data_IF_794914725523
#
_entry.id   IF_794914725523
#
_cell.length_a   1.000
_cell.length_b   1.000
_cell.length_c   1.000
_cell.angle_alpha   90.00
_cell.angle_beta   90.00
_cell.angle_gamma   90.00
#
_symmetry.space_group_name_H-M   'P 1'
#
loop_
_entity.id
_entity.type
_entity.pdbx_description
1 polymer ?
#
# COMPACT_ATOMS: atom_id res chain seq x y z
N UNK A 1 -50.18 -9.61 35.55
CA UNK A 1 -48.95 -10.48 35.35
C UNK A 1 -48.40 -10.78 34.09
N UNK A 2 -46.89 -9.77 34.44
CA UNK A 2 -45.92 -9.49 33.36
C UNK A 2 -44.96 -9.58 33.89
N UNK A 3 -44.36 -10.77 33.68
CA UNK A 3 -42.57 -10.72 33.86
C UNK A 3 -42.08 -11.87 33.03
N UNK A 4 -41.56 -11.10 32.09
CA UNK A 4 -40.93 -11.97 30.84
C UNK A 4 -39.31 -11.09 30.72
N UNK A 5 -38.11 -11.91 30.83
CA UNK A 5 -36.77 -11.42 30.43
C UNK A 5 -36.17 -10.23 30.99
N UNK A 6 -34.60 -10.79 32.22
CA UNK A 6 -33.92 -10.60 31.77
C UNK A 6 -33.30 -11.65 31.87
N UNK A 7 -32.99 -13.08 31.54
CA UNK A 7 -31.76 -13.78 31.89
C UNK A 7 -30.70 -13.16 30.78
N UNK A 8 -30.07 -12.60 31.59
CA UNK A 8 -28.93 -11.55 31.59
C UNK A 8 -27.74 -13.08 30.93
N UNK A 9 -27.36 -13.41 30.04
CA UNK A 9 -26.28 -14.51 29.58
C UNK A 9 -25.14 -13.99 30.20
N UNK A 10 -24.85 -14.80 31.09
CA UNK A 10 -23.35 -14.61 31.50
C UNK A 10 -22.16 -14.64 30.37
N UNK A 11 -22.30 -14.41 29.52
CA UNK A 11 -20.92 -14.68 28.49
C UNK A 11 -19.32 -14.19 29.75
N UNK A 12 -18.72 -15.29 29.55
CA UNK A 12 -17.31 -15.17 29.85
C UNK A 12 -16.59 -13.98 30.10
N UNK A 13 -16.18 -13.17 30.76
CA UNK A 13 -14.97 -11.76 30.56
C UNK A 13 -14.11 -11.82 29.21
N UNK A 14 -13.87 -13.26 29.39
CA UNK A 14 -12.85 -13.44 28.09
C UNK A 14 -13.73 -13.46 26.87
N UNK A 15 -14.38 -14.11 26.79
CA UNK A 15 -15.53 -13.40 25.83
C UNK A 15 -16.54 -12.12 25.23
N UNK A 16 -16.72 -11.92 26.30
CA UNK A 16 -16.96 -10.04 26.28
C UNK A 16 -15.45 -9.15 25.54
N UNK A 17 -14.40 -9.94 26.37
CA UNK A 17 -12.91 -9.15 25.64
C UNK A 17 -12.65 -9.17 24.25
N UNK A 18 -13.01 -10.14 23.87
CA UNK A 18 -13.12 -11.19 22.46
C UNK A 18 -13.80 -10.19 21.86
N UNK A 19 -15.25 -10.25 21.81
CA UNK A 19 -16.47 -9.63 21.15
C UNK A 19 -15.76 -8.09 20.68
N UNK A 20 -15.21 -7.13 21.82
CA UNK A 20 -14.69 -5.97 22.17
C UNK A 20 -13.50 -5.98 20.72
N UNK A 21 -12.57 -6.89 21.19
CA UNK A 21 -11.40 -6.89 20.09
C UNK A 21 -12.01 -6.74 18.43
N UNK A 22 -12.63 -8.00 18.26
CA UNK A 22 -13.54 -8.47 17.26
C UNK A 22 -13.83 -6.84 16.75
N UNK A 23 -14.54 -6.15 16.96
CA UNK A 23 -15.71 -5.14 16.79
C UNK A 23 -14.56 -4.25 16.54
N UNK A 24 -13.46 -4.03 16.93
CA UNK A 24 -12.56 -2.62 16.99
C UNK A 24 -12.42 -1.93 18.17
N UNK A 25 -13.34 -2.15 19.17
CA UNK A 25 -13.30 -1.28 20.77
C UNK A 25 -12.25 -1.42 21.32
N UNK A 26 -10.97 -0.94 20.31
CA UNK A 26 -9.65 -1.66 21.18
C UNK A 26 -9.18 -0.89 22.75
N UNK A 27 -9.31 0.50 22.94
CA UNK A 27 -9.63 1.13 24.01
C UNK A 27 -10.25 0.00 25.29
N UNK A 28 -11.61 -0.28 25.18
CA UNK A 28 -12.40 -0.97 26.16
C UNK A 28 -11.06 -2.28 26.51
N UNK A 29 -11.25 -2.81 25.39
CA UNK A 29 -9.85 -3.96 25.68
C UNK A 29 -8.79 -3.41 26.70
N UNK A 30 -8.11 -2.88 26.47
CA UNK A 30 -7.17 -2.30 27.12
C UNK A 30 -7.50 -1.96 28.47
N UNK A 31 -8.77 -1.09 28.57
CA UNK A 31 -9.15 -0.49 30.06
C UNK A 31 -9.71 -2.48 30.80
N UNK A 32 -10.42 -2.98 30.04
CA UNK A 32 -10.91 -4.54 31.06
C UNK A 32 -9.50 -4.93 31.27
N UNK A 33 -8.42 -5.02 30.37
CA UNK A 33 -7.09 -5.77 30.92
C UNK A 33 -6.47 -5.43 32.35
N UNK A 34 -6.99 -3.81 32.41
CA UNK A 34 -6.38 -3.62 33.66
C UNK A 34 -7.26 -3.33 34.68
N UNK A 35 -8.21 -3.62 34.49
CA UNK A 35 -9.42 -4.23 35.56
C UNK A 35 -8.78 -5.75 36.08
N UNK A 36 -8.28 -6.63 35.14
CA UNK A 36 -7.85 -8.10 35.26
C UNK A 36 -6.80 -8.28 34.88
N UNK A 37 -5.33 -7.86 36.09
CA UNK A 37 -4.80 -8.44 35.73
C UNK A 37 -4.18 -9.74 35.77
N UNK A 38 -5.21 -10.67 36.38
CA UNK A 38 -4.78 -12.10 36.67
C UNK A 38 -5.35 -12.82 35.47
N UNK A 39 -6.00 -12.47 34.82
CA UNK A 39 -6.05 -13.26 33.34
C UNK A 39 -5.19 -12.86 32.10
N UNK A 40 -4.35 -14.20 31.81
CA UNK A 40 -3.63 -13.68 31.06
C UNK A 40 -3.90 -13.49 29.44
N UNK A 41 -5.02 -14.39 29.05
CA UNK A 41 -5.60 -14.41 27.99
C UNK A 41 -6.33 -12.69 28.13
N UNK A 42 -7.09 -12.06 28.55
CA UNK A 42 -7.08 -10.79 28.71
C UNK A 42 -6.30 -9.64 28.77
N UNK A 43 -4.98 -9.60 29.26
CA UNK A 43 -3.74 -9.10 29.16
C UNK A 43 -3.07 -9.61 27.95
N UNK A 44 -2.93 -10.57 27.34
CA UNK A 44 -2.68 -10.75 25.69
C UNK A 44 -3.55 -9.99 24.68
N UNK A 45 -4.78 -10.01 24.52
CA UNK A 45 -6.00 -9.29 23.91
C UNK A 45 -5.59 -7.49 23.93
N UNK A 46 -5.41 -7.10 25.32
CA UNK A 46 -5.11 -5.97 25.65
C UNK A 46 -3.76 -5.20 25.32
N UNK A 47 -3.07 -6.56 25.11
CA UNK A 47 -1.71 -5.89 24.06
C UNK A 47 -1.63 -5.78 23.14
N UNK A 48 -2.49 -6.97 22.54
CA UNK A 48 -2.67 -6.46 20.71
C UNK A 48 -3.83 -5.46 20.38
N UNK A 49 -4.22 -5.35 21.16
CA UNK A 49 -5.38 -4.42 21.09
C UNK A 49 -4.57 -2.63 21.13
N UNK A 50 -3.71 -2.65 22.02
CA UNK A 50 -2.61 -1.52 22.15
C UNK A 50 -1.91 -1.04 20.75
N UNK A 51 -1.49 -2.84 20.52
CA UNK A 51 -0.87 -2.65 18.93
C UNK A 51 -1.34 -1.88 17.94
N UNK A 52 -2.88 -2.42 17.46
CA UNK A 52 -3.62 -1.58 16.93
C UNK A 52 -3.74 -0.63 16.73
N UNK A 53 -4.00 -0.05 18.07
CA UNK A 53 -4.40 1.60 17.83
C UNK A 53 -3.30 2.64 18.09
N UNK A 54 -1.68 2.09 18.54
CA UNK A 54 -0.69 2.88 18.55
C UNK A 54 0.45 2.62 17.63
N UNK A 55 0.25 1.33 16.70
CA UNK A 55 1.08 0.74 15.73
C UNK A 55 2.33 0.23 16.20
N UNK A 56 2.83 0.34 17.43
CA UNK A 56 4.16 0.12 17.92
C UNK A 56 4.05 -0.28 19.37
N UNK A 57 4.77 -1.38 20.10
CA UNK A 57 4.91 -1.57 21.52
C UNK A 57 5.48 -0.33 22.11
N UNK A 58 4.50 -0.25 23.18
CA UNK A 58 5.08 0.91 24.23
C UNK A 58 4.95 0.48 25.52
N UNK A 59 4.78 -0.78 25.79
CA UNK A 59 4.52 -1.88 27.25
C UNK A 59 5.56 -2.88 26.89
N UNK A 60 5.95 -3.61 28.10
CA UNK A 60 6.49 -5.04 28.25
C UNK A 60 5.69 -5.69 27.86
N UNK A 61 5.60 -7.04 27.12
CA UNK A 61 4.71 -8.33 26.93
C UNK A 61 4.46 -8.65 28.23
N UNK A 62 2.96 -8.74 27.70
CA UNK A 62 2.69 -9.34 29.13
C UNK A 62 3.17 -11.30 29.06
N UNK A 63 3.53 -11.12 30.61
CA UNK A 63 4.17 -12.88 30.70
C UNK A 63 2.94 -13.38 31.68
N UNK A 64 2.43 -14.89 30.17
CA UNK A 64 1.67 -15.51 30.78
C UNK A 64 1.62 -16.80 29.73
N UNK A 65 0.36 -17.70 29.90
CA UNK A 65 0.32 -18.77 29.30
C UNK A 65 -1.56 -18.66 28.72
N UNK A 66 -1.39 -18.40 27.49
CA UNK A 66 -2.72 -18.26 26.74
C UNK A 66 -2.79 -18.83 25.12
N UNK A 67 -3.66 -19.27 24.50
CA UNK A 67 -3.68 -19.25 23.21
C UNK A 67 -3.55 -18.14 22.04
N UNK A 68 -2.97 -16.92 23.25
CA UNK A 68 -3.21 -15.46 22.41
C UNK A 68 -1.36 -15.14 22.45
N UNK A 69 -0.60 -16.25 23.44
CA UNK A 69 0.27 -15.59 23.57
C UNK A 69 1.71 -15.77 22.42
N UNK A 70 1.54 -16.67 21.67
CA UNK A 70 2.25 -16.86 19.79
C UNK A 70 2.31 -15.64 19.19
N UNK A 71 0.90 -15.08 19.49
CA UNK A 71 1.10 -13.53 18.84
C UNK A 71 1.28 -12.78 19.63
N UNK A 72 1.33 -12.02 21.24
CA UNK A 72 2.30 -11.21 21.51
C UNK A 72 3.59 -11.23 21.24
N UNK A 73 4.11 -12.93 21.41
CA UNK A 73 6.00 -13.26 20.98
C UNK A 73 6.18 -12.59 19.84
N UNK A 74 5.27 -12.80 18.73
CA UNK A 74 5.19 -12.58 17.42
C UNK A 74 5.32 -10.84 16.95
N UNK A 75 4.56 -9.74 18.03
CA UNK A 75 4.59 -8.59 17.61
C UNK A 75 5.78 -8.34 18.37
N UNK A 76 5.91 -9.03 19.29
CA UNK A 76 7.60 -8.66 20.37
C UNK A 76 8.81 -8.66 19.40
N UNK A 77 9.19 -10.19 19.09
CA UNK A 77 9.86 -10.05 17.88
C UNK A 77 9.68 -9.68 16.90
N UNK A 78 8.75 -9.03 16.07
CA UNK A 78 8.77 -8.09 15.06
C UNK A 78 9.14 -6.80 15.34
N UNK A 79 8.90 -6.21 16.32
CA UNK A 79 9.48 -5.00 16.90
C UNK A 79 10.53 -4.86 17.04
N UNK A 80 11.61 -5.97 17.60
CA UNK A 80 13.31 -6.44 17.76
C UNK A 80 13.56 -6.40 16.47
N UNK A 81 12.73 -6.46 15.34
CA UNK A 81 13.45 -6.25 13.97
C UNK A 81 13.69 -8.07 13.81
N UNK A 82 13.42 -8.88 14.63
CA UNK A 82 13.67 -10.69 14.76
C UNK A 82 12.77 -11.49 13.79
N UNK A 83 12.42 -11.12 12.18
CA UNK A 83 11.32 -10.96 11.68
C UNK A 83 11.06 -12.51 11.34
N UNK A 84 12.30 -13.25 11.40
CA UNK A 84 12.31 -15.29 11.32
C UNK A 84 11.67 -15.91 12.72
N UNK A 85 12.05 -14.93 14.05
CA UNK A 85 11.41 -15.77 14.62
C UNK A 85 9.77 -15.05 14.98
N UNK A 86 9.79 -13.83 14.32
CA UNK A 86 8.43 -13.58 14.40
C UNK A 86 7.25 -14.22 13.95
N UNK A 87 7.91 -14.79 12.47
CA UNK A 87 7.30 -15.19 11.60
C UNK A 87 6.99 -17.36 11.99
N UNK A 88 7.86 -17.78 13.23
CA UNK A 88 8.22 -18.72 13.50
C UNK A 88 6.81 -19.19 14.81
N UNK A 89 6.58 -17.71 15.56
CA UNK A 89 5.79 -17.91 16.87
C UNK A 89 4.13 -17.48 15.81
N UNK A 90 3.95 -16.37 14.64
CA UNK A 90 2.67 -16.62 13.96
C UNK A 90 2.36 -18.13 13.53
N UNK A 91 3.44 -18.83 12.95
CA UNK A 91 2.90 -19.98 12.65
C UNK A 91 2.57 -21.21 14.15
N UNK A 92 3.14 -21.05 15.25
CA UNK A 92 2.25 -21.58 15.75
C UNK A 92 1.25 -20.91 16.68
N UNK A 93 0.66 -20.32 16.23
CA UNK A 93 -0.63 -19.34 16.50
C UNK A 93 -1.81 -20.23 15.29
N UNK A 94 -1.27 -19.92 14.01
CA UNK A 94 -2.06 -20.61 13.05
C UNK A 94 -2.31 -21.94 12.94
N UNK A 95 -1.20 -22.39 13.20
CA UNK A 95 -1.19 -24.23 13.36
C UNK A 95 -2.37 -24.58 14.16
N UNK A 96 -2.50 -24.17 15.18
CA UNK A 96 -3.64 -24.63 15.99
C UNK A 96 -5.20 -24.40 15.70
N UNK A 97 -5.95 -25.15 14.91
CA UNK A 97 -7.07 -25.13 14.46
C UNK A 97 -8.40 -24.42 15.22
N UNK A 98 -8.16 -24.38 16.63
CA UNK A 98 -9.44 -23.76 17.69
C UNK A 98 -8.52 -22.49 17.69
N UNK A 99 -7.96 -21.39 17.61
CA UNK A 99 -7.88 -20.88 17.25
C UNK A 99 -8.28 -19.22 16.61
N UNK A 100 -9.04 -18.45 17.19
CA UNK A 100 -9.85 -17.94 16.80
C UNK A 100 -9.36 -16.81 15.76
N UNK A 101 -9.83 -16.39 14.76
CA UNK A 101 -9.42 -15.58 13.52
C UNK A 101 -10.47 -14.73 13.12
N UNK A 102 -9.81 -13.15 13.47
CA UNK A 102 -10.58 -11.95 13.11
C UNK A 102 -9.78 -10.74 12.02
N UNK A 103 -9.97 -9.86 11.26
CA UNK A 103 -9.49 -8.90 10.88
C UNK A 103 -8.23 -8.46 11.48
N UNK A 104 -8.13 -8.13 12.53
CA UNK A 104 -6.93 -7.80 12.84
C UNK A 104 -5.59 -8.80 13.31
N UNK A 105 -6.14 -9.57 12.85
CA UNK A 105 -4.93 -10.98 13.58
C UNK A 105 -4.43 -10.79 12.61
N UNK A 106 -5.50 -11.13 11.51
CA UNK A 106 -4.81 -11.32 9.92
C UNK A 106 -4.20 -10.11 9.41
N UNK A 107 -4.91 -9.38 9.30
CA UNK A 107 -3.80 -7.56 9.28
C UNK A 107 -2.20 -7.94 9.63
N UNK A 108 -2.40 -8.00 11.03
CA UNK A 108 -1.11 -8.23 11.79
C UNK A 108 -0.15 -9.37 11.30
N UNK A 109 -0.72 -10.83 11.22
CA UNK A 109 -0.08 -11.59 10.81
C UNK A 109 0.63 -11.11 9.19
N UNK A 110 -0.30 -10.81 7.96
CA UNK A 110 0.33 -10.25 6.89
C UNK A 110 1.17 -9.70 6.88
N UNK A 111 1.85 -8.43 7.48
CA UNK A 111 2.77 -7.60 8.25
C UNK A 111 4.16 -8.12 8.86
N UNK A 112 3.72 -9.34 9.26
CA UNK A 112 4.75 -9.54 9.96
C UNK A 112 5.16 -10.67 8.55
N UNK A 113 4.58 -11.42 8.12
CA UNK A 113 4.86 -12.17 6.92
C UNK A 113 5.61 -11.51 5.83
N UNK A 114 5.13 -10.54 5.34
CA UNK A 114 5.59 -9.33 4.45
C UNK A 114 7.43 -9.09 4.73
N UNK A 115 7.29 -9.12 6.37
CA UNK A 115 8.59 -8.43 6.45
C UNK A 115 9.73 -9.29 6.50
N UNK A 116 9.37 -10.52 6.44
CA UNK A 116 9.47 -11.91 6.61
C UNK A 116 9.89 -12.60 5.34
N UNK A 117 9.10 -12.27 4.39
CA UNK A 117 9.63 -12.76 3.08
C UNK A 117 8.54 -14.28 2.88
N UNK A 118 7.98 -14.17 4.09
CA UNK A 118 7.44 -15.57 4.78
C UNK A 118 5.51 -15.82 3.44
N UNK A 119 5.97 -15.34 2.26
CA UNK A 119 5.11 -15.19 1.23
C UNK A 119 3.29 -16.46 1.50
N UNK A 120 4.33 -17.72 1.08
CA UNK A 120 3.27 -19.18 1.46
C UNK A 120 2.71 -19.02 2.42
N UNK A 121 3.14 -18.50 3.81
CA UNK A 121 2.50 -18.33 5.10
C UNK A 121 1.67 -17.69 4.91
N UNK A 122 2.01 -16.45 4.55
CA UNK A 122 0.96 -15.40 4.02
C UNK A 122 -0.55 -15.70 3.45
N UNK A 123 -0.17 -16.03 2.45
CA UNK A 123 -1.79 -16.43 1.59
C UNK A 123 -2.46 -17.74 1.85
N UNK A 124 -1.69 -19.05 2.63
CA UNK A 124 -2.36 -19.87 3.61
C UNK A 124 -3.36 -18.75 4.74
N UNK A 125 -2.70 -17.71 5.25
CA UNK A 125 -3.56 -17.42 6.29
C UNK A 125 -4.76 -16.71 5.62
N UNK A 126 -4.59 -16.42 4.70
CA UNK A 126 -5.75 -15.36 4.07
C UNK A 126 -6.84 -15.78 3.45
N UNK A 127 -6.12 -16.89 2.48
CA UNK A 127 -6.99 -18.05 1.90
C UNK A 127 -8.07 -18.70 2.94
N UNK A 128 -7.63 -18.92 4.29
CA UNK A 128 -8.06 -19.12 5.71
C UNK A 128 -9.06 -18.59 5.66
N UNK A 129 -8.74 -17.53 5.76
CA UNK A 129 -9.77 -16.17 6.29
C UNK A 129 -10.52 -16.01 5.28
N UNK A 130 -10.36 -15.58 3.92
CA UNK A 130 -11.64 -15.61 2.85
C UNK A 130 -12.35 -16.77 3.05
N UNK A 131 -11.48 -18.26 3.09
CA UNK A 131 -12.90 -18.75 3.38
C UNK A 131 -13.84 -19.24 4.26
N UNK A 132 -13.50 -18.70 5.24
CA UNK A 132 -14.50 -18.79 7.05
C UNK A 132 -14.94 -17.52 6.73
N UNK A 133 -15.16 -16.65 6.55
CA UNK A 133 -15.64 -15.14 6.50
C UNK A 133 -16.25 -14.40 5.06
N UNK A 134 -15.67 -15.58 3.77
CA UNK A 134 -16.26 -15.02 2.50
C UNK A 134 -15.76 -13.51 2.13
N UNK A 135 -14.42 -13.14 2.76
CA UNK A 135 -14.83 -11.77 2.76
C UNK A 135 -13.05 -11.57 1.77
N UNK A 136 -13.20 -10.71 1.12
CA UNK A 136 -12.25 -10.32 -0.06
C UNK A 136 -11.01 -9.18 0.19
N UNK A 137 -11.25 -8.62 1.31
CA UNK A 137 -10.22 -7.58 2.25
C UNK A 137 -8.89 -7.51 1.68
N UNK A 138 -8.71 -8.64 1.44
CA UNK A 138 -6.68 -9.15 2.06
C UNK A 138 -6.29 -9.35 0.21
N UNK A 139 -7.53 -8.71 -0.67
CA UNK A 139 -7.42 -9.45 -2.23
C UNK A 139 -6.07 -8.64 -2.66
N UNK A 140 -5.58 -8.20 -2.45
CA UNK A 140 -4.48 -6.82 -2.81
C UNK A 140 -3.07 -7.99 -2.10
N UNK A 141 -3.26 -8.13 -1.16
CA UNK A 141 -2.15 -8.72 -0.66
C UNK A 141 -2.04 -10.62 -0.81
N UNK A 142 -2.83 -10.80 -1.17
CA UNK A 142 -3.32 -12.64 -1.85
C UNK A 142 -2.44 -12.55 -3.55
N UNK A 143 -2.67 -11.49 -3.87
CA UNK A 143 -2.48 -10.91 -5.06
C UNK A 143 -0.26 -10.59 -5.23
N UNK A 144 -0.25 -9.74 -4.76
CA UNK A 144 1.22 -9.77 -3.95
C UNK A 144 1.91 -11.16 -3.41
N UNK A 145 1.46 -11.94 -2.82
CA UNK A 145 2.05 -13.43 -2.10
C UNK A 145 2.21 -14.63 -3.18
N UNK A 146 1.25 -14.33 -4.61
CA UNK A 146 1.01 -15.43 -5.64
C UNK A 146 2.19 -14.45 -6.97
N UNK A 147 2.26 -13.27 -6.54
CA UNK A 147 3.55 -12.83 -7.26
C UNK A 147 4.88 -13.26 -6.97
N UNK A 148 5.26 -12.78 -5.65
CA UNK A 148 6.43 -13.35 -5.20
C UNK A 148 6.70 -14.56 -4.98
N UNK A 149 5.79 -15.45 -4.91
CA UNK A 149 5.94 -16.83 -5.66
C UNK A 149 6.00 -16.94 -7.08
N UNK A 150 6.27 -16.62 -7.66
CA UNK A 150 6.09 -16.51 -8.87
C UNK A 150 5.12 -17.54 -10.01
N UNK A 151 3.99 -17.34 -9.27
CA UNK A 151 2.49 -18.48 -9.97
C UNK A 151 1.85 -17.12 -10.86
N UNK A 152 2.60 -16.53 -11.87
CA UNK A 152 2.32 -15.63 -13.04
C UNK A 152 0.63 -15.77 -13.50
N UNK A 153 0.59 -17.09 -13.75
CA UNK A 153 -0.79 -17.42 -14.62
C UNK A 153 -1.52 -17.08 -12.93
N UNK A 154 -1.49 -17.77 -11.94
CA UNK A 154 -2.64 -16.90 -11.30
C UNK A 154 -2.95 -16.34 -10.94
N UNK A 155 -1.52 -15.18 -10.70
CA UNK A 155 -1.56 -13.72 -10.59
C UNK A 155 -2.65 -13.14 -11.55
N UNK A 156 -2.61 -13.32 -12.74
CA UNK A 156 -3.62 -12.84 -14.13
C UNK A 156 -4.60 -13.37 -13.84
N UNK A 157 -4.92 -14.68 -13.31
CA UNK A 157 -6.81 -15.03 -12.79
C UNK A 157 -6.96 -14.30 -12.11
N UNK A 158 -6.81 -13.90 -10.58
CA UNK A 158 -6.95 -13.52 -9.46
C UNK A 158 -7.37 -11.95 -9.60
N UNK A 159 -6.80 -11.16 -10.50
CA UNK A 159 -6.67 -9.69 -11.28
C UNK A 159 -7.68 -9.69 -11.83
N UNK A 160 -7.87 -10.96 -13.11
CA UNK A 160 -9.31 -10.81 -14.15
C UNK A 160 -10.18 -10.85 -13.28
N UNK A 161 -10.71 -11.52 -12.09
CA UNK A 161 -11.58 -12.26 -11.08
C UNK A 161 -12.13 -11.29 -10.47
N UNK A 162 -11.06 -10.38 -9.97
CA UNK A 162 -11.31 -9.27 -9.20
C UNK A 162 -10.67 -7.69 -9.37
N UNK A 163 -11.04 -7.56 -10.55
CA UNK A 163 -10.58 -6.68 -11.43
C UNK A 163 -10.92 -5.16 -10.76
N UNK A 164 -12.04 -5.03 -10.15
CA UNK A 164 -12.31 -3.84 -9.58
C UNK A 164 -12.11 -3.05 -8.31
N UNK A 165 -11.96 -4.50 -7.29
CA UNK A 165 -11.25 -4.46 -6.36
C UNK A 165 -9.70 -3.89 -6.43
N UNK A 166 -9.02 -4.43 -7.70
CA UNK A 166 -7.86 -4.03 -8.03
C UNK A 166 -7.03 -2.99 -8.61
N UNK A 167 -7.96 -2.13 -8.80
CA UNK A 167 -8.06 -0.70 -9.91
C UNK A 167 -6.89 0.13 -9.21
N UNK A 168 -5.74 -0.88 -8.82
CA UNK A 168 -4.22 -0.20 -8.23
C UNK A 168 -3.21 0.49 -8.82
N UNK A 169 -2.46 1.13 -8.91
CA UNK A 169 -1.22 1.73 -9.91
C UNK A 169 0.08 0.59 -9.82
N UNK A 170 -0.01 0.41 -8.57
CA UNK A 170 1.15 -0.82 -7.94
C UNK A 170 0.45 -2.01 -8.43
N UNK A 171 -0.59 -2.63 -8.34
CA UNK A 171 -1.28 -4.18 -9.10
C UNK A 171 -1.16 -3.94 -10.33
N UNK A 172 -1.21 -3.14 -11.20
CA UNK A 172 -1.43 -2.76 -12.64
C UNK A 172 0.02 -3.17 -12.62
N UNK A 173 0.82 -2.65 -12.47
CA UNK A 173 2.27 -2.57 -12.46
C UNK A 173 2.97 -4.03 -11.81
N UNK A 174 1.85 -4.66 -11.04
CA UNK A 174 2.77 -6.27 -10.77
C UNK A 174 2.14 -7.08 -11.65
N UNK A 175 0.98 -7.02 -12.27
CA UNK A 175 0.50 -8.14 -13.54
C UNK A 175 1.14 -7.71 -14.83
N UNK A 176 1.21 -6.92 -15.26
CA UNK A 176 1.73 -6.13 -15.65
C UNK A 176 3.41 -6.93 -16.39
N UNK A 177 4.00 -6.77 -15.31
CA UNK A 177 5.38 -7.55 -15.39
C UNK A 177 5.11 -9.14 -15.19
N UNK A 178 4.35 -9.63 -14.34
CA UNK A 178 4.01 -11.16 -14.50
C UNK A 178 3.31 -11.44 -15.93
N UNK A 179 2.54 -10.64 -16.28
CA UNK A 179 2.52 -10.91 -17.82
C UNK A 179 3.86 -10.84 -19.05
N UNK A 180 4.54 -10.13 -18.70
CA UNK A 180 6.02 -10.08 -19.43
C UNK A 180 6.84 -10.95 -18.95
N UNK A 181 6.72 -11.96 -17.93
CA UNK A 181 7.58 -13.22 -17.08
C UNK A 181 6.83 -14.55 -18.03
N UNK A 182 5.75 -13.98 -18.51
CA UNK A 182 4.88 -15.15 -19.59
C UNK A 182 5.50 -15.62 -20.97
N UNK A 183 5.75 -14.19 -21.48
CA UNK A 183 6.03 -13.67 -23.05
C UNK A 183 5.08 -13.39 -23.60
N UNK A 184 4.21 -12.61 -22.48
CA UNK A 184 3.07 -11.89 -23.23
C UNK A 184 2.57 -10.51 -23.15
N UNK A 185 3.71 -10.32 -23.88
CA UNK A 185 3.82 -8.85 -23.97
C UNK A 185 3.00 -7.92 -24.54
N UNK A 186 1.99 -7.80 -25.56
CA UNK A 186 0.92 -7.12 -26.04
C UNK A 186 -0.19 -7.19 -24.52
N UNK A 187 -0.16 -8.30 -24.40
CA UNK A 187 -1.00 -8.11 -22.89
C UNK A 187 -0.69 -7.13 -21.96
N UNK A 188 0.26 -7.29 -21.56
CA UNK A 188 1.19 -6.10 -20.73
C UNK A 188 1.04 -5.05 -21.14
N UNK A 189 1.00 -4.41 -22.31
CA UNK A 189 0.70 -3.37 -22.83
C UNK A 189 0.21 -2.98 -22.61
N UNK A 190 -1.24 -3.46 -22.85
CA UNK A 190 -2.41 -3.09 -22.32
C UNK A 190 -2.77 -3.15 -20.71
N UNK A 191 -2.39 -3.85 -20.21
CA UNK A 191 -2.43 -3.45 -18.55
C UNK A 191 -1.67 -2.09 -18.55
N UNK A 192 -0.10 -1.42 -18.64
CA UNK A 192 0.49 -0.48 -18.58
C UNK A 192 0.13 0.72 -19.05
N UNK A 193 -1.28 0.55 -20.33
CA UNK A 193 -1.66 1.88 -21.00
C UNK A 193 -2.77 2.29 -19.94
N UNK A 194 -3.92 1.36 -19.05
CA UNK A 194 -4.85 1.05 -18.35
C UNK A 194 -4.47 1.60 -16.85
N UNK A 195 -2.95 2.15 -16.41
CA UNK A 195 -2.73 1.86 -14.99
C UNK A 195 -3.11 3.55 -14.82
N UNK A 196 -3.99 3.39 -13.73
CA UNK A 196 -4.90 4.80 -12.94
C UNK A 196 -3.63 5.44 -12.59
N UNK A 197 -4.18 6.43 -12.70
CA UNK A 197 -3.26 7.72 -12.44
C UNK A 197 -1.63 8.27 -13.43
N UNK A 198 -1.63 7.21 -14.93
CA UNK A 198 -0.61 7.72 -15.39
C UNK A 198 -0.32 8.96 -16.11
N UNK A 199 0.34 9.47 -15.98
CA UNK A 199 1.23 11.06 -16.12
C UNK A 199 1.49 10.26 -18.07
N UNK A 200 0.29 10.59 -18.70
CA UNK A 200 0.62 10.66 -20.41
C UNK A 200 1.38 11.93 -20.38
N UNK A 201 2.53 11.81 -20.49
CA UNK A 201 3.26 12.71 -20.87
C UNK A 201 3.08 12.85 -22.61
N UNK A 202 3.34 14.01 -22.94
CA UNK A 202 2.82 14.02 -24.77
C UNK A 202 4.04 13.51 -25.66
N UNK A 203 3.34 12.90 -26.36
CA UNK A 203 4.85 12.56 -26.95
C UNK A 203 5.65 13.43 -28.03
N UNK A 204 6.56 12.92 -28.40
CA UNK A 204 7.37 14.29 -29.20
C UNK A 204 6.36 14.50 -30.02
N UNK A 205 5.35 13.83 -31.14
CA UNK A 205 4.59 14.72 -32.06
C UNK A 205 4.02 15.45 -31.48
N UNK A 206 3.28 15.40 -30.65
CA UNK A 206 1.87 15.92 -29.63
C UNK A 206 2.60 17.56 -29.42
N UNK A 207 4.05 17.10 -28.43
CA UNK A 207 5.00 18.21 -28.18
C UNK A 207 5.39 19.39 -29.44
N UNK A 208 5.94 18.41 -30.43
CA UNK A 208 5.85 19.25 -31.83
C UNK A 208 4.57 20.23 -32.30
N UNK A 209 3.51 19.40 -32.63
CA UNK A 209 2.36 20.02 -32.96
C UNK A 209 2.14 21.09 -31.93
N UNK A 210 1.89 21.34 -30.80
CA UNK A 210 1.49 22.38 -29.88
C UNK A 210 2.56 23.50 -29.85
N UNK A 211 3.69 22.97 -30.50
CA UNK A 211 4.86 24.79 -30.63
C UNK A 211 4.75 24.77 -31.76
N UNK A 212 4.01 24.27 -33.02
CA UNK A 212 3.95 24.41 -34.74
C UNK A 212 3.57 25.76 -34.43
N UNK A 213 2.30 25.89 -33.94
CA UNK A 213 2.30 27.35 -33.80
C UNK A 213 2.76 28.40 -33.17
N UNK A 214 3.74 28.82 -32.66
CA UNK A 214 5.00 29.23 -32.24
C UNK A 214 5.99 29.44 -33.06
N UNK A 215 6.58 28.51 -33.37
CA UNK A 215 7.50 28.08 -34.20
C UNK A 215 7.20 28.86 -35.94
N UNK A 216 6.03 28.55 -35.70
CA UNK A 216 5.44 29.24 -37.32
C UNK A 216 5.19 31.16 -37.39
N UNK A 217 5.18 31.34 -36.65
CA UNK A 217 5.51 33.17 -35.94
C UNK A 217 6.59 33.62 -34.82
N UNK A 218 7.91 32.12 -35.14
CA UNK A 218 9.24 32.32 -34.52
C UNK A 218 9.84 33.29 -35.28
N UNK A 219 9.73 33.85 -36.49
CA UNK A 219 10.09 34.93 -37.46
C UNK A 219 9.66 36.49 -36.70
N UNK A 220 8.35 36.52 -36.38
CA UNK A 220 7.90 37.33 -35.71
C UNK A 220 7.75 37.85 -34.35
N UNK A 221 8.34 36.60 -33.57
CA UNK A 221 8.89 36.55 -32.22
C UNK A 221 10.24 37.06 -31.80
N UNK A 222 10.66 36.91 -32.98
CA UNK A 222 12.74 37.21 -33.58
C UNK A 222 12.87 38.78 -33.45
N UNK A 223 11.92 39.43 -34.47
CA UNK A 223 11.97 40.93 -34.21
C UNK A 223 11.77 41.60 -33.33
N UNK A 224 10.98 40.87 -32.20
CA UNK A 224 10.44 41.28 -30.83
C UNK A 224 11.39 41.07 -30.12
N UNK A 225 12.41 40.41 -29.65
CA UNK A 225 13.37 39.59 -28.75
C UNK A 225 13.65 40.70 -28.09
N UNK A 226 13.86 41.82 -27.82
CA UNK A 226 14.08 42.78 -26.85
C UNK A 226 13.10 43.29 -26.06
N UNK A 227 11.85 42.77 -26.18
CA UNK A 227 10.30 43.48 -25.51
C UNK A 227 9.89 42.12 -24.89
N UNK A 228 10.81 41.18 -25.03
CA UNK A 228 9.71 39.88 -24.79
C UNK A 228 9.90 39.30 -23.18
N UNK A 229 8.45 39.03 -22.73
CA UNK A 229 8.77 38.14 -21.58
C UNK A 229 9.32 36.95 -21.56
N UNK A 230 9.48 36.28 -20.21
CA UNK A 230 10.64 35.04 -19.59
C UNK A 230 9.25 34.31 -20.04
N UNK A 231 7.73 33.95 -20.62
CA UNK A 231 7.45 33.01 -21.00
C UNK A 231 7.45 32.44 -22.61
N UNK A 232 7.56 33.70 -23.24
CA UNK A 232 7.47 33.56 -25.01
C UNK A 232 9.20 33.26 -25.51
N UNK A 233 10.06 33.68 -24.30
CA UNK A 233 11.68 32.82 -24.92
C UNK A 233 11.80 31.51 -24.32
N UNK A 234 10.85 31.33 -23.64
CA UNK A 234 10.88 29.48 -22.85
C UNK A 234 10.35 28.99 -24.08
N UNK A 235 8.64 29.45 -24.94
CA UNK A 235 7.85 28.99 -25.70
C UNK A 235 8.81 28.47 -26.92
N UNK A 236 9.78 29.82 -27.17
CA UNK A 236 10.42 29.89 -28.29
C UNK A 236 11.74 28.79 -28.31
N UNK A 237 11.94 28.72 -26.91
CA UNK A 237 13.54 27.70 -27.36
C UNK A 237 12.93 26.03 -27.19
N UNK A 238 11.77 25.72 -26.74
CA UNK A 238 11.01 24.85 -26.71
C UNK A 238 10.67 24.80 -28.38
N UNK A 239 9.92 25.82 -29.05
CA UNK A 239 9.45 25.66 -30.45
C UNK A 239 10.69 25.19 -31.61
N UNK A 240 11.62 26.08 -30.94
CA UNK A 240 13.47 25.85 -31.69
C UNK A 240 13.79 24.40 -31.50
N UNK A 241 13.49 23.29 -30.45
CA UNK A 241 13.96 22.48 -29.84
C UNK A 241 12.93 20.91 -30.63
N UNK A 242 11.71 21.48 -30.70
CA UNK A 242 10.94 20.40 -30.99
C UNK A 242 11.00 20.58 -32.91
N UNK A 243 11.15 21.49 -33.17
CA UNK A 243 11.62 21.56 -34.91
C UNK A 243 13.31 21.19 -35.17
N UNK A 244 14.07 20.61 -34.20
CA UNK A 244 15.37 20.59 -34.64
C UNK A 244 15.93 21.73 -35.14
N UNK A 245 16.46 22.60 -34.20
CA UNK A 245 17.16 23.75 -34.42
C UNK A 245 17.92 23.96 -32.86
N UNK A 246 18.34 23.26 -32.76
CA UNK A 246 19.01 22.92 -31.26
C UNK A 246 20.07 24.01 -30.80
N UNK A 247 20.58 24.47 -32.19
CA UNK A 247 21.89 25.53 -31.80
C UNK A 247 21.25 27.17 -31.35
N UNK A 248 19.98 27.35 -32.04
CA UNK A 248 18.91 28.18 -31.48
C UNK A 248 18.38 28.35 -30.25
N UNK A 249 17.86 26.73 -30.07
CA UNK A 249 17.31 26.55 -28.57
C UNK A 249 18.11 27.16 -27.26
N UNK A 250 19.26 26.12 -27.68
CA UNK A 250 20.37 26.52 -26.44
C UNK A 250 20.83 28.44 -26.44
N UNK A 251 20.82 28.58 -27.62
CA UNK A 251 21.00 30.23 -27.15
C UNK A 251 19.82 30.76 -26.22
N UNK A 252 18.83 30.22 -26.76
CA UNK A 252 17.29 31.35 -26.07
C UNK A 252 17.61 30.52 -24.48
N UNK A 253 17.57 29.00 -24.52
CA UNK A 253 17.82 28.65 -23.10
C UNK A 253 19.28 29.42 -21.99
N UNK A 254 20.15 29.26 -22.67
CA UNK A 254 21.24 30.43 -21.82
C UNK A 254 20.79 32.17 -21.90
N UNK A 255 20.02 32.39 -22.81
CA UNK A 255 19.89 33.85 -22.71
C UNK A 255 18.61 33.66 -21.59
N UNK A 256 17.96 32.46 -21.08
CA UNK A 256 17.10 32.85 -19.91
C UNK A 256 17.38 32.51 -18.96
N UNK A 257 18.68 31.30 -18.89
CA UNK A 257 19.59 31.55 -17.78
C UNK A 257 19.82 32.60 -17.18
N UNK A 258 20.29 33.06 -17.86
CA UNK A 258 21.68 34.12 -17.62
C UNK A 258 20.13 35.83 -16.87
N UNK A 259 18.91 35.83 -17.82
CA UNK A 259 18.20 36.54 -17.06
C UNK A 259 17.52 36.51 -15.80
N UNK A 260 17.88 35.01 -15.36
CA UNK A 260 17.10 34.36 -13.96
C UNK A 260 18.16 34.41 -12.91
N UNK A 261 19.53 34.37 -13.49
CA UNK A 261 20.61 34.96 -12.47
C UNK A 261 21.15 36.07 -12.17
N UNK A 262 20.69 37.33 -13.13
CA UNK A 262 20.64 38.51 -12.76
C UNK A 262 19.43 39.13 -12.35
N UNK A 263 18.16 38.31 -12.27
CA UNK A 263 17.30 38.61 -10.85
C UNK A 263 17.42 38.20 -9.40
N UNK A 264 18.14 37.05 -9.73
CA UNK A 264 18.71 36.31 -8.62
C UNK A 264 19.91 37.38 -7.72
N UNK A 265 20.81 38.06 -8.16
CA UNK A 265 21.92 38.95 -7.66
C UNK A 265 21.71 40.01 -7.48
N UNK A 266 20.67 40.34 -8.00
CA UNK A 266 19.63 41.95 -7.31
C UNK A 266 19.29 41.90 -6.16
N UNK A 267 19.31 41.31 -5.45
CA UNK A 267 18.48 41.18 -3.72
C UNK A 267 19.49 41.49 -2.64
#
# INVERSE_FOLDING_TARGET
MAQQATQVLNSSIEKEAWDLYEVGSNEDVVVLAKRHPENFYIQHLGYLALYELTGRVTIAAPKGISNLAPLVDAIQNYEMGKTGEASKSLNLYFNTQTNPLCFPIIQTAIKIYFRAEAYEEAKTVITRFKKQWNDNSFIKEELICIYYLKRYDEVIKVFRDNMKLLNDSDIHKLVGMALLFLDRHKEANLIFENIPGKLNLPSFDEKRKMYDSVYKKITELETKTSSLNHKDLEDMGFAYLFHGDYVKAEKMFLSLTEKLKSKLCNV
#
